data_IF_343088488838
#
_entry.id   IF_343088488838
#
_cell.length_a   1.000
_cell.length_b   1.000
_cell.length_c   1.000
_cell.angle_alpha   90.00
_cell.angle_beta   90.00
_cell.angle_gamma   90.00
#
_symmetry.space_group_name_H-M   'P 1'
#
loop_
_entity.id
_entity.type
_entity.pdbx_description
1 polymer ?
#
# COMPACT_ATOMS: atom_id res chain seq x y z
N UNK A 1 5.06 -28.37 5.14
CA UNK A 1 5.88 -27.40 4.44
C UNK A 1 6.78 -27.48 4.99
N UNK A 2 7.91 -27.45 4.37
CA UNK A 2 9.36 -27.82 5.11
C UNK A 2 9.90 -26.17 5.85
N UNK A 3 9.98 -26.37 6.83
CA UNK A 3 11.12 -24.94 7.42
C UNK A 3 11.60 -23.46 6.58
N UNK A 4 12.35 -24.00 5.59
CA UNK A 4 12.17 -22.49 4.26
C UNK A 4 11.25 -22.46 4.06
N UNK A 5 10.42 -22.83 3.56
CA UNK A 5 9.52 -22.77 2.60
C UNK A 5 8.16 -21.38 3.78
N UNK A 6 8.15 -21.55 5.05
CA UNK A 6 7.58 -20.97 6.03
C UNK A 6 8.34 -19.89 6.64
N UNK A 7 9.92 -19.48 6.47
CA UNK A 7 10.78 -18.39 6.42
C UNK A 7 10.65 -17.37 5.15
N UNK A 8 10.09 -17.86 4.29
CA UNK A 8 10.56 -17.35 2.49
C UNK A 8 8.97 -16.75 2.84
N UNK A 9 7.94 -17.54 2.94
CA UNK A 9 6.73 -16.78 3.19
C UNK A 9 6.65 -15.64 4.13
N UNK A 10 6.71 -16.00 5.08
CA UNK A 10 7.22 -14.85 6.09
C UNK A 10 7.93 -13.31 5.79
N UNK A 11 8.93 -13.53 5.41
CA UNK A 11 9.90 -13.21 4.33
C UNK A 11 9.42 -12.02 3.85
N UNK A 12 8.87 -12.44 2.86
CA UNK A 12 7.68 -11.83 1.66
C UNK A 12 6.91 -11.25 1.76
N UNK A 13 6.08 -11.88 3.14
CA UNK A 13 5.46 -10.71 3.98
C UNK A 13 5.18 -9.55 4.57
N UNK A 14 6.69 -9.50 5.00
CA UNK A 14 7.05 -8.51 5.67
C UNK A 14 7.71 -7.40 4.76
N UNK A 15 8.24 -8.03 3.70
CA UNK A 15 8.55 -6.83 2.48
C UNK A 15 7.37 -6.27 2.07
N UNK A 16 6.25 -7.08 1.87
CA UNK A 16 5.45 -6.40 1.15
C UNK A 16 4.74 -5.10 2.36
N UNK A 17 4.43 -5.95 3.51
CA UNK A 17 4.23 -5.06 4.59
C UNK A 17 5.08 -4.05 4.74
N UNK A 18 6.42 -3.71 4.50
CA UNK A 18 6.77 -2.73 4.74
C UNK A 18 7.26 -1.92 3.77
N UNK A 19 7.12 -2.37 2.42
CA UNK A 19 6.38 -1.22 1.28
C UNK A 19 5.27 -0.65 1.15
N UNK A 20 3.96 -1.10 1.43
CA UNK A 20 2.71 -1.21 1.72
C UNK A 20 2.88 0.33 2.74
N UNK A 21 3.87 0.35 3.83
CA UNK A 21 3.75 1.35 5.16
C UNK A 21 4.37 2.33 5.00
N UNK A 22 5.43 2.67 3.89
CA UNK A 22 6.31 3.28 3.58
C UNK A 22 5.87 3.78 2.18
N UNK A 23 4.36 3.44 1.92
CA UNK A 23 3.88 4.46 0.94
C UNK A 23 2.47 5.28 1.22
N UNK A 24 2.29 4.54 2.61
CA UNK A 24 1.30 4.95 3.09
C UNK A 24 1.44 6.43 4.03
N UNK A 25 2.64 6.65 4.27
CA UNK A 25 3.11 7.47 5.04
C UNK A 25 3.30 9.02 3.95
N UNK A 26 3.78 9.18 2.93
CA UNK A 26 3.13 10.21 1.59
C UNK A 26 2.31 10.22 1.28
N UNK A 27 1.31 9.12 1.48
CA UNK A 27 -0.10 9.17 1.00
C UNK A 27 -1.31 9.43 2.12
N UNK A 28 -1.03 9.50 3.18
CA UNK A 28 -1.58 9.78 4.45
C UNK A 28 -1.38 10.97 4.66
N UNK A 29 -0.28 12.01 4.50
CA UNK A 29 -0.03 12.63 4.51
C UNK A 29 -0.97 13.52 3.33
N UNK A 30 -0.46 13.34 2.05
CA UNK A 30 -1.61 14.23 0.95
C UNK A 30 -2.57 14.06 1.49
N UNK A 31 -3.41 13.07 1.65
CA UNK A 31 -4.73 13.08 2.08
C UNK A 31 -5.24 14.11 2.74
N UNK A 32 -4.48 14.09 4.80
CA UNK A 32 -4.58 14.89 5.46
C UNK A 32 -4.64 16.42 4.83
N UNK A 33 -3.44 16.94 4.15
CA UNK A 33 -3.32 18.13 3.52
C UNK A 33 -4.84 18.65 2.19
N UNK A 34 -5.26 17.57 1.61
CA UNK A 34 -6.09 17.66 1.04
C UNK A 34 -7.76 17.59 1.83
N UNK A 35 -7.76 17.28 2.91
CA UNK A 35 -8.84 17.15 3.31
C UNK A 35 -9.03 18.58 4.21
N UNK A 36 -8.17 18.96 4.97
CA UNK A 36 -7.53 19.97 5.77
C UNK A 36 -8.38 21.72 4.37
N UNK A 37 -7.30 21.39 3.25
CA UNK A 37 -8.06 22.73 2.67
C UNK A 37 -10.02 22.63 2.24
N UNK A 38 -10.33 21.89 2.75
CA UNK A 38 -11.65 21.68 2.29
C UNK A 38 -12.48 22.39 3.90
N UNK A 39 -11.26 22.90 4.66
CA UNK A 39 -11.89 23.94 5.81
C UNK A 39 -12.17 22.89 7.09
N UNK A 40 -12.07 21.71 7.04
CA UNK A 40 -11.99 20.92 8.45
C UNK A 40 -10.55 20.95 9.64
N UNK A 41 -10.98 20.59 10.77
CA UNK A 41 -10.23 20.77 11.95
C UNK A 41 -9.35 19.49 11.68
N UNK A 42 -7.69 20.63 12.00
CA UNK A 42 -6.59 19.08 11.72
C UNK A 42 -7.14 18.13 12.62
N UNK A 43 -7.47 18.03 13.81
CA UNK A 43 -8.21 16.63 14.66
C UNK A 43 -8.73 16.11 14.22
N UNK A 44 -9.96 16.61 13.60
CA UNK A 44 -11.17 15.58 13.10
C UNK A 44 -10.22 15.11 11.67
N UNK A 45 -9.69 15.62 11.12
CA UNK A 45 -8.84 14.94 9.81
C UNK A 45 -8.16 13.96 10.39
N UNK A 46 -7.50 13.73 11.48
CA UNK A 46 -6.23 12.74 11.52
C UNK A 46 -7.32 11.66 12.72
N UNK A 47 -8.44 12.07 13.39
CA UNK A 47 -9.24 10.96 13.54
C UNK A 47 -9.79 10.47 12.72
N UNK A 48 -10.32 10.89 11.59
CA UNK A 48 -11.22 10.33 10.41
C UNK A 48 -10.24 9.15 9.81
N UNK A 49 -8.46 9.48 8.97
CA UNK A 49 -8.00 8.51 8.80
C UNK A 49 -7.04 7.70 9.95
N UNK A 50 -6.96 7.89 10.79
CA UNK A 50 -7.06 7.17 12.16
C UNK A 50 -8.28 5.88 11.90
N UNK A 51 -9.48 6.73 11.86
CA UNK A 51 -10.53 5.45 12.06
C UNK A 51 -10.55 4.09 10.50
N UNK A 52 -9.72 5.54 10.03
CA UNK A 52 -10.04 4.81 8.53
C UNK A 52 -8.80 3.67 8.50
N UNK A 53 -7.61 3.61 9.27
CA UNK A 53 -6.32 3.15 9.37
C UNK A 53 -6.78 1.88 9.94
N UNK A 54 -7.78 1.64 11.21
CA UNK A 54 -8.15 0.59 11.18
C UNK A 54 -8.96 -0.68 10.90
N UNK A 55 -9.14 -0.10 9.43
CA UNK A 55 -9.68 -0.82 8.32
C UNK A 55 -8.66 -2.55 7.46
N UNK A 56 -7.66 -2.02 7.89
CA UNK A 56 -6.45 -2.52 7.14
C UNK A 56 -6.32 -4.00 8.11
N UNK A 57 -6.27 -3.64 9.14
CA UNK A 57 -5.76 -4.90 10.19
C UNK A 57 -7.13 -5.18 10.48
N UNK A 58 -8.45 -4.80 10.82
CA UNK A 58 -9.52 -5.74 10.60
C UNK A 58 -9.56 -6.43 9.51
N UNK A 59 -9.39 -6.14 8.27
CA UNK A 59 -9.16 -7.05 7.08
C UNK A 59 -8.22 -8.40 6.93
N UNK A 60 -7.65 -7.86 7.31
CA UNK A 60 -5.88 -8.93 7.86
C UNK A 60 -6.59 -9.40 8.73
N UNK A 61 -7.09 -9.25 9.57
CA UNK A 61 -8.14 -10.29 10.53
C UNK A 61 -8.78 -11.18 10.56
N UNK A 62 -9.89 -10.55 9.19
CA UNK A 62 -11.19 -11.19 9.10
C UNK A 62 -10.44 -12.29 7.45
N UNK A 63 -9.15 -12.00 7.00
CA UNK A 63 -8.79 -12.99 6.06
C UNK A 63 -8.28 -14.06 6.93
N UNK A 64 -7.62 -14.18 7.81
CA UNK A 64 -6.96 -14.56 8.74
C UNK A 64 -8.15 -15.83 8.86
N UNK A 65 -9.71 -15.07 9.56
CA UNK A 65 -10.02 -15.95 9.99
C UNK A 65 -11.18 -16.86 9.26
N UNK A 66 -11.22 -16.51 8.28
CA UNK A 66 -12.36 -16.91 7.60
C UNK A 66 -11.79 -17.00 6.39
N UNK A 67 -10.93 -16.88 5.39
CA UNK A 67 -10.11 -16.89 3.89
C UNK A 67 -8.87 -18.02 4.32
N UNK A 68 -8.19 -17.96 5.40
CA UNK A 68 -6.86 -18.58 5.20
C UNK A 68 -6.58 -20.01 4.18
N UNK A 69 -7.67 -20.66 4.49
CA UNK A 69 -8.35 -22.02 4.30
C UNK A 69 -8.79 -22.12 2.57
N UNK A 70 -8.86 -21.01 2.23
CA UNK A 70 -9.98 -20.42 0.94
C UNK A 70 -8.86 -19.91 -0.04
N UNK A 71 -7.26 -20.72 -0.58
CA UNK A 71 -6.26 -20.49 -1.58
C UNK A 71 -6.87 -19.54 -2.73
N UNK A 72 -8.02 -20.82 -3.10
CA UNK A 72 -8.60 -19.79 -4.77
C UNK A 72 -8.98 -18.38 -4.47
N UNK A 73 -10.34 -18.41 -3.46
CA UNK A 73 -10.71 -16.96 -3.55
C UNK A 73 -9.73 -15.88 -3.21
N UNK A 74 -9.16 -16.31 -1.78
CA UNK A 74 -7.62 -15.29 -1.30
C UNK A 74 -6.83 -14.57 -2.79
N UNK A 75 -6.79 -15.85 -3.66
CA UNK A 75 -6.35 -15.22 -4.81
C UNK A 75 -6.86 -14.61 -5.81
N UNK A 76 -8.30 -14.55 -5.50
CA UNK A 76 -9.05 -13.73 -6.70
C UNK A 76 -9.22 -12.38 -6.22
N UNK A 77 -9.32 -12.48 -4.59
CA UNK A 77 -9.20 -11.42 -4.05
C UNK A 77 -7.98 -10.32 -4.06
N UNK A 78 -6.60 -10.80 -3.81
CA UNK A 78 -5.51 -10.60 -4.07
C UNK A 78 -5.00 -9.61 -5.83
N UNK A 79 -5.45 -10.72 -6.84
CA UNK A 79 -5.86 -10.18 -8.45
C UNK A 79 -7.07 -9.11 -8.14
N UNK A 80 -7.90 -9.06 -7.78
CA UNK A 80 -8.61 -7.72 -8.11
C UNK A 80 -8.21 -6.62 -7.04
N UNK A 81 -7.61 -6.92 -6.30
CA UNK A 81 -6.98 -5.51 -4.91
C UNK A 81 -5.78 -5.24 -5.94
N UNK A 82 -4.75 -6.16 -6.69
CA UNK A 82 -4.09 -5.67 -7.14
C UNK A 82 -4.41 -4.80 -8.27
N UNK A 83 -5.30 -5.40 -9.59
CA UNK A 83 -5.98 -4.93 -9.96
C UNK A 83 -6.48 -3.49 -9.90
N UNK A 84 -7.01 -3.39 -8.68
CA UNK A 84 -7.71 -1.42 -8.11
C UNK A 84 -6.11 -0.86 -7.28
N UNK A 85 -5.74 -1.12 -7.21
CA UNK A 85 -4.30 -0.67 -6.78
C UNK A 85 -3.57 -0.59 -7.87
N UNK A 86 -3.23 -1.12 -8.83
CA UNK A 86 -2.76 -0.08 -10.42
C UNK A 86 -4.27 0.64 -10.98
N UNK A 87 -5.15 0.60 -11.17
CA UNK A 87 -5.91 1.40 -11.80
C UNK A 87 -5.83 2.52 -10.66
N UNK A 88 -5.89 3.04 -9.23
CA UNK A 88 -5.68 3.85 -8.76
C UNK A 88 -4.29 4.55 -8.72
N UNK A 89 -3.27 3.89 -9.16
CA UNK A 89 -2.01 4.87 -9.32
C UNK A 89 -2.01 5.70 -10.44
N UNK A 90 -2.53 5.00 -11.70
CA UNK A 90 -2.95 5.52 -13.06
C UNK A 90 -3.85 6.54 -13.05
N UNK A 91 -4.99 6.79 -12.12
CA UNK A 91 -5.99 7.48 -12.15
C UNK A 91 -5.66 8.68 -11.00
N UNK A 92 -4.98 7.98 -10.32
CA UNK A 92 -4.91 9.44 -9.18
C UNK A 92 -3.26 10.00 -8.86
N UNK A 93 -2.33 8.73 -8.82
CA UNK A 93 -0.99 9.64 -8.59
C UNK A 93 -0.25 9.54 -9.73
N UNK A 94 0.20 9.36 -10.97
CA UNK A 94 0.25 9.18 -12.24
C UNK A 94 0.32 10.46 -13.17
N UNK A 95 -1.19 10.94 -12.96
CA UNK A 95 -1.86 11.87 -13.68
C UNK A 95 -0.66 13.61 -12.71
N UNK A 96 -0.81 13.35 -11.85
CA UNK A 96 -0.80 14.39 -10.19
C UNK A 96 1.10 14.40 -10.51
N UNK A 97 1.30 13.51 -10.83
CA UNK A 97 3.41 13.72 -11.16
C UNK A 97 3.67 14.84 -12.13
N UNK A 98 3.02 15.08 -12.90
CA UNK A 98 3.43 16.19 -14.03
C UNK A 98 3.39 17.77 -13.12
N UNK A 99 4.60 17.74 -12.72
CA UNK A 99 5.28 19.18 -12.27
C UNK A 99 6.11 20.21 -12.98
N UNK A 100 5.36 21.31 -13.21
CA UNK A 100 5.99 21.85 -13.95
C UNK A 100 7.71 22.42 -13.80
N UNK A 101 8.38 21.91 -14.86
CA UNK A 101 9.61 21.71 -14.26
C UNK A 101 10.75 20.97 -13.64
N UNK A 102 9.86 20.20 -13.05
CA UNK A 102 10.64 19.36 -12.23
C UNK A 102 10.10 17.88 -12.20
N UNK A 103 11.71 17.14 -12.82
CA UNK A 103 11.55 15.62 -12.95
C UNK A 103 11.61 14.87 -11.56
N UNK A 104 11.40 15.50 -10.05
CA UNK A 104 11.59 14.66 -9.01
C UNK A 104 10.69 13.66 -8.57
N UNK A 105 9.74 14.38 -9.07
CA UNK A 105 8.18 13.04 -8.71
C UNK A 105 8.43 11.30 -9.63
N UNK A 106 9.03 11.80 -10.77
CA UNK A 106 9.03 11.14 -11.58
C UNK A 106 10.06 9.99 -11.59
N UNK A 107 11.18 10.84 -11.03
CA UNK A 107 12.27 10.00 -10.33
C UNK A 107 11.89 9.09 -9.72
N UNK A 108 11.38 9.88 -8.56
CA UNK A 108 10.44 9.56 -7.16
C UNK A 108 10.25 7.86 -7.20
N UNK A 109 9.04 7.76 -8.31
CA UNK A 109 8.27 6.74 -8.48
C UNK A 109 9.53 5.84 -9.03
N UNK A 110 10.57 5.62 -10.32
CA UNK A 110 11.40 5.14 -10.64
C UNK A 110 12.07 4.65 -9.61
N UNK A 111 12.86 5.61 -8.35
CA UNK A 111 13.45 4.61 -7.79
C UNK A 111 12.70 3.79 -6.68
N UNK A 112 11.41 4.13 -6.46
CA UNK A 112 10.68 3.13 -5.05
C UNK A 112 10.11 2.37 -6.04
N UNK A 113 9.69 2.20 -7.36
CA UNK A 113 9.72 0.69 -8.42
C UNK A 113 11.14 -0.01 -7.73
N UNK A 114 12.32 0.53 -8.41
CA UNK A 114 13.28 -0.10 -8.62
C UNK A 114 14.03 -0.46 -7.07
N UNK A 115 13.80 0.22 -5.56
CA UNK A 115 13.95 -0.43 -4.46
C UNK A 115 12.70 -1.15 -4.25
N UNK A 116 11.31 -1.26 -4.55
CA UNK A 116 10.51 -2.80 -4.21
C UNK A 116 11.32 -3.85 -5.27
N UNK A 117 11.68 -3.57 -6.29
CA UNK A 117 11.94 -4.64 -7.30
C UNK A 117 13.39 -5.81 -6.81
N UNK A 118 14.56 -4.71 -6.17
CA UNK A 118 15.72 -5.33 -5.49
C UNK A 118 15.13 -5.71 -4.15
N UNK A 119 14.33 -4.98 -3.75
CA UNK A 119 14.14 -6.00 -2.43
C UNK A 119 13.00 -7.54 -2.60
N UNK A 120 12.58 -7.13 -3.37
CA UNK A 120 11.52 -8.48 -3.76
C UNK A 120 12.99 -9.60 -4.06
N UNK A 121 13.99 -9.10 -4.74
CA UNK A 121 15.06 -10.08 -5.58
C UNK A 121 15.63 -10.44 -4.26
N UNK A 122 16.19 -9.61 -3.21
CA UNK A 122 17.01 -9.86 -2.03
C UNK A 122 16.53 -10.91 -1.16
N UNK A 123 14.30 -10.62 -0.95
CA UNK A 123 14.42 -11.80 -0.01
C UNK A 123 13.58 -12.86 -0.49
N UNK A 124 13.87 -13.25 -1.78
CA UNK A 124 13.41 -14.56 -2.19
C UNK A 124 12.31 -13.92 -3.07
#
# INVERSE_FOLDING_TARGET
MSELAIIIMASWAAGLAAVVGAQNLPEGFNSFREIAKVGLKPRAVILSLLAVSVLGPMAACAGYFFLQDHARLTAGIMTFAGGGIMYLIFQDIAPQSKMSRHWTPSLGAVLGFAVGMIGKQLIG
#
